data_IF_011500045992
#
_entry.id   IF_011500045992
#
_cell.length_a   1.000
_cell.length_b   1.000
_cell.length_c   1.000
_cell.angle_alpha   90.00
_cell.angle_beta   90.00
_cell.angle_gamma   90.00
#
_symmetry.space_group_name_H-M   'P 1'
#
loop_
_entity.id
_entity.type
_entity.pdbx_description
1 polymer ?
#
# COMPACT_ATOMS: atom_id res chain seq x y z
N UNK A 1 13.84 7.27 27.25
CA UNK A 1 13.34 7.89 26.20
C UNK A 1 12.61 7.56 24.84
N UNK A 2 11.58 6.97 24.67
CA UNK A 2 10.68 5.95 24.16
C UNK A 2 10.31 6.54 22.67
N UNK A 3 11.48 6.26 21.43
CA UNK A 3 11.43 6.40 20.45
C UNK A 3 10.23 5.95 19.62
N UNK A 4 9.10 5.99 20.46
CA UNK A 4 7.52 5.77 19.58
C UNK A 4 7.29 6.68 18.15
N UNK A 5 8.06 6.78 17.21
CA UNK A 5 7.27 7.81 16.20
C UNK A 5 5.80 6.93 16.08
N UNK A 6 5.23 8.58 16.05
CA UNK A 6 3.87 8.34 15.55
C UNK A 6 2.87 7.71 14.75
N UNK A 7 2.17 7.08 14.95
CA UNK A 7 1.76 5.97 14.08
C UNK A 7 1.47 6.48 12.13
N UNK A 8 0.91 8.02 13.03
CA UNK A 8 1.04 8.82 11.66
C UNK A 8 2.14 9.20 10.29
N UNK A 9 3.06 8.70 11.13
CA UNK A 9 4.66 8.99 10.70
C UNK A 9 5.27 8.17 9.79
N UNK A 10 4.66 6.51 10.11
CA UNK A 10 5.12 5.35 9.83
C UNK A 10 4.64 4.99 8.47
N UNK A 11 5.01 4.97 7.30
CA UNK A 11 4.48 4.64 6.23
C UNK A 11 4.16 3.40 5.93
N UNK A 12 4.11 2.16 6.60
CA UNK A 12 3.59 1.17 6.57
C UNK A 12 1.78 0.97 7.10
N UNK A 13 1.70 1.94 8.08
CA UNK A 13 0.36 2.40 8.35
C UNK A 13 -0.33 2.82 7.79
N UNK A 14 0.13 4.15 6.79
CA UNK A 14 -0.84 4.55 5.91
C UNK A 14 -1.20 3.07 4.49
N UNK A 15 -0.16 2.34 3.91
CA UNK A 15 -0.07 1.88 3.26
C UNK A 15 -0.76 0.57 3.83
N UNK A 16 -1.37 -0.17 5.31
CA UNK A 16 -2.32 -0.54 5.38
C UNK A 16 -3.58 -0.24 5.49
N UNK A 17 -3.72 0.96 6.26
CA UNK A 17 -4.94 2.05 6.10
C UNK A 17 -5.47 2.15 4.61
N UNK A 18 -4.59 2.93 3.62
CA UNK A 18 -5.44 2.97 1.98
C UNK A 18 -5.57 1.28 2.05
N UNK A 19 -5.07 -0.16 1.68
CA UNK A 19 -5.66 -1.17 1.71
C UNK A 19 -7.19 -1.44 2.06
N UNK A 20 -7.32 -1.19 3.49
CA UNK A 20 -8.33 -1.25 4.80
C UNK A 20 -9.67 -0.40 3.41
N UNK A 21 -9.36 0.79 3.62
CA UNK A 21 -10.28 2.01 2.82
C UNK A 21 -10.26 1.27 1.39
N UNK A 22 -9.58 0.61 0.91
CA UNK A 22 -9.54 0.59 -0.45
C UNK A 22 -10.54 -0.88 -0.38
N UNK A 23 -10.48 -1.88 0.10
CA UNK A 23 -11.23 -2.67 0.31
C UNK A 23 -12.31 -2.78 0.69
N UNK A 24 -12.97 -1.63 1.85
CA UNK A 24 -14.21 -1.37 2.12
C UNK A 24 -14.77 -0.03 1.21
N UNK A 25 -14.03 0.14 0.47
CA UNK A 25 -14.95 0.80 -0.93
C UNK A 25 -14.63 2.68 -0.38
N UNK A 26 -14.26 2.70 0.74
CA UNK A 26 -13.71 4.57 1.12
C UNK A 26 -12.90 4.81 0.44
N UNK A 27 -13.47 5.59 -0.72
CA UNK A 27 -12.51 5.95 -1.81
C UNK A 27 -11.74 7.07 -1.51
N UNK A 28 -12.36 8.34 -0.44
CA UNK A 28 -12.15 9.29 0.14
C UNK A 28 -11.14 9.40 0.66
N UNK A 29 -11.16 8.27 1.79
CA UNK A 29 -9.96 7.77 2.87
C UNK A 29 -8.95 7.00 1.90
N UNK A 30 -8.92 6.47 1.10
CA UNK A 30 -8.04 5.92 0.66
C UNK A 30 -7.35 6.70 -0.16
N UNK A 31 -8.05 7.87 -0.68
CA UNK A 31 -7.12 8.60 -1.60
C UNK A 31 -6.46 9.92 -0.62
N UNK A 32 -6.54 9.87 0.50
CA UNK A 32 -5.99 10.92 1.78
C UNK A 32 -4.16 9.93 1.57
N UNK A 33 -5.19 8.82 1.95
CA UNK A 33 -3.66 7.87 2.53
C UNK A 33 -2.58 7.41 1.60
N UNK A 34 -3.07 7.24 0.01
CA UNK A 34 -2.38 7.40 -1.45
C UNK A 34 -1.52 8.78 -1.47
N UNK A 35 -2.20 9.86 -1.23
CA UNK A 35 -1.72 11.09 -1.49
C UNK A 35 -0.43 11.40 -0.57
N UNK A 36 -0.85 11.06 1.01
CA UNK A 36 0.48 11.07 1.89
C UNK A 36 1.48 10.18 1.27
N UNK A 37 1.08 8.87 1.04
CA UNK A 37 2.62 7.83 0.72
C UNK A 37 3.01 8.43 -0.62
N UNK A 38 2.68 8.77 -1.41
CA UNK A 38 3.16 9.61 -2.65
C UNK A 38 4.32 10.49 -2.15
N UNK A 39 3.77 12.12 -0.89
CA UNK A 39 4.31 12.84 -1.07
C UNK A 39 5.64 12.23 -0.50
N UNK A 40 5.51 11.29 1.08
CA UNK A 40 6.61 11.32 2.16
C UNK A 40 6.81 9.71 1.83
N UNK A 41 6.59 8.81 0.88
CA UNK A 41 7.29 7.74 0.54
C UNK A 41 7.02 7.04 -0.52
N UNK A 42 7.28 7.91 -1.78
CA UNK A 42 6.83 6.91 -3.26
C UNK A 42 7.65 5.90 -3.63
N UNK A 43 9.00 5.84 -2.61
CA UNK A 43 9.62 4.49 -3.10
C UNK A 43 8.34 3.18 -2.36
N UNK A 44 8.19 3.63 -1.39
CA UNK A 44 6.89 2.07 -0.39
C UNK A 44 5.86 1.87 -1.78
N UNK A 45 5.23 3.18 -2.38
CA UNK A 45 4.80 2.72 -3.36
C UNK A 45 4.98 2.27 -4.63
N UNK A 46 6.29 2.56 -5.15
CA UNK A 46 7.15 1.95 -6.36
C UNK A 46 7.17 0.45 -6.04
N UNK A 47 7.52 0.25 -5.25
CA UNK A 47 8.31 -1.35 -4.91
C UNK A 47 7.09 -1.88 -3.60
N UNK A 48 6.02 -1.47 -3.75
CA UNK A 48 5.16 -2.38 -2.64
C UNK A 48 4.85 -4.04 -2.61
N UNK A 49 5.02 -4.46 -3.81
CA UNK A 49 4.91 -5.97 -3.59
C UNK A 49 6.00 -6.45 -2.96
N UNK A 50 7.47 -5.95 -3.18
CA UNK A 50 8.69 -6.55 -2.89
C UNK A 50 8.76 -6.17 -1.20
N UNK A 51 8.26 -4.57 -0.89
CA UNK A 51 8.18 -4.62 0.61
C UNK A 51 7.44 -5.08 1.74
N UNK A 52 5.96 -5.45 0.83
CA UNK A 52 4.99 -6.58 1.38
C UNK A 52 5.69 -8.07 1.69
N UNK A 53 6.36 -8.34 0.30
CA UNK A 53 6.84 -9.90 0.81
C UNK A 53 8.09 -9.61 1.57
N UNK A 54 8.54 -8.84 2.09
CA UNK A 54 9.65 -8.70 2.77
C UNK A 54 9.25 -9.03 4.80
N UNK A 55 7.72 -8.69 4.56
CA UNK A 55 7.23 -8.33 5.89
C UNK A 55 5.68 -9.76 6.42
N UNK A 56 5.44 -9.80 4.75
CA UNK A 56 4.43 -11.50 5.59
C UNK A 56 4.92 -12.31 4.39
N UNK A 57 4.88 -13.47 5.60
CA UNK A 57 5.60 -14.81 5.22
C UNK A 57 4.73 -15.43 4.16
N UNK A 58 3.58 -15.35 4.08
CA UNK A 58 2.60 -16.08 3.17
C UNK A 58 2.44 -15.50 1.79
N UNK A 59 2.98 -15.85 1.19
CA UNK A 59 2.64 -14.84 -0.56
C UNK A 59 1.11 -15.14 -0.97
N UNK A 60 -0.04 -15.58 -0.33
CA UNK A 60 -1.47 -15.68 -0.75
C UNK A 60 -1.46 -14.37 0.18
N UNK A 61 -1.49 -14.48 1.46
CA UNK A 61 -1.24 -12.82 2.09
C UNK A 61 -0.62 -11.59 1.63
N UNK A 62 0.24 -11.62 0.90
CA UNK A 62 0.61 -10.39 0.11
C UNK A 62 -0.59 -10.29 -1.00
N UNK A 63 -0.82 -11.45 -1.83
CA UNK A 63 -1.35 -11.02 -3.17
C UNK A 63 -2.94 -10.82 -3.06
N UNK A 64 -3.64 -10.75 -1.94
CA UNK A 64 -4.72 -10.36 -1.13
C UNK A 64 -4.27 -9.41 -0.69
N UNK A 65 -3.81 -8.49 -0.11
CA UNK A 65 -3.12 -7.24 0.05
C UNK A 65 -3.06 -6.20 -0.51
N UNK A 66 -2.28 -7.11 -1.90
CA UNK A 66 -2.11 -5.65 -2.93
C UNK A 66 -3.35 -5.83 -4.37
N UNK A 67 -4.08 -6.74 -3.56
CA UNK A 67 -5.39 -6.72 -4.44
C UNK A 67 -5.86 -5.31 -3.56
N UNK A 68 -6.58 -5.42 -2.62
CA UNK A 68 -7.05 -4.42 -1.82
C UNK A 68 -6.36 -3.32 -1.80
N UNK A 69 -5.22 -2.80 -2.31
CA UNK A 69 -4.30 -1.80 -2.67
C UNK A 69 -4.71 -1.48 -3.73
N UNK A 70 -4.49 -2.10 -4.91
CA UNK A 70 -5.06 -1.38 -5.96
C UNK A 70 -6.72 -1.30 -6.00
N UNK A 71 -7.05 -1.43 -5.49
CA UNK A 71 -8.51 -1.18 -4.91
C UNK A 71 -8.53 0.43 -4.28
N UNK A 72 -7.30 0.67 -3.75
CA UNK A 72 -7.15 2.18 -3.07
C UNK A 72 -6.25 2.82 -4.62
N UNK A 73 -5.93 2.42 -5.75
CA UNK A 73 -5.44 3.21 -6.80
C UNK A 73 -3.78 2.91 -6.22
N UNK A 74 -3.14 2.24 -5.28
CA UNK A 74 -2.08 1.87 -5.02
C UNK A 74 -1.50 0.12 -6.22
N UNK A 75 -0.70 0.59 -7.11
CA UNK A 75 -0.38 -0.33 -8.19
C UNK A 75 1.09 0.02 -8.39
N UNK A 76 1.76 -1.03 -8.83
CA UNK A 76 3.35 -0.83 -9.20
C UNK A 76 2.96 -0.46 -10.52
N UNK A 77 3.88 0.47 -11.51
CA UNK A 77 3.69 1.04 -12.82
C UNK A 77 4.04 -0.32 -13.48
N UNK A 78 4.27 -1.23 -13.53
CA UNK A 78 4.59 -2.75 -14.47
C UNK A 78 3.27 -4.30 -13.82
N UNK A 79 2.41 -3.62 -13.01
CA UNK A 79 1.71 -5.05 -12.60
C UNK A 79 0.27 -4.41 -13.74
N UNK A 80 0.44 -3.44 -14.04
CA UNK A 80 -0.90 -1.96 -14.71
C UNK A 80 -0.51 -2.56 -16.52
N UNK A 81 0.32 -2.88 -16.86
CA UNK A 81 0.55 -3.71 -17.76
C UNK A 81 -0.24 -4.58 -18.80
N UNK A 82 -1.59 -4.24 -19.35
CA UNK A 82 -2.29 -5.82 -19.72
C UNK A 82 -1.38 -6.52 -20.10
N UNK A 83 -1.08 -7.90 -19.33
CA UNK A 83 -0.68 -9.11 -20.08
C UNK A 83 -0.93 -9.27 -21.92
N UNK A 84 0.01 -8.63 -22.78
CA UNK A 84 -0.15 -9.50 -23.78
C UNK A 84 0.08 -10.97 -24.24
N UNK A 85 -1.25 -11.05 -24.87
CA UNK A 85 -1.31 -12.66 -24.88
C UNK A 85 -0.57 -12.79 -26.41
#
# INVERSE_FOLDING_TARGET
>A
MDHKTPASENPNYHLIAAAIYGEAGQAAEAARERAWLEAHAPRLIANTRSELALRIVRREDVDHLMQSLRKAGIAPPDEDRPKSN
#
